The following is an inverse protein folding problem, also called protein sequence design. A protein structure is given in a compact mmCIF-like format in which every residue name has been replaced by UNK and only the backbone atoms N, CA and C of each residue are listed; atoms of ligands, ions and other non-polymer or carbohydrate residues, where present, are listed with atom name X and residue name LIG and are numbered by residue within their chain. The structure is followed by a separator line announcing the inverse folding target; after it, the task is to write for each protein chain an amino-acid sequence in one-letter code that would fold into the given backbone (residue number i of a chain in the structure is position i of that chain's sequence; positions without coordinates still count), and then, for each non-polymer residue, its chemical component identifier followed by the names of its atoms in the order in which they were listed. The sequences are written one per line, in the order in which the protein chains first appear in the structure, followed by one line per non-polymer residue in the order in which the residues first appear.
data_IF_419266912612
#
_entry.id   IF_419266912612
#
_cell.length_a   1.000
_cell.length_b   1.000
_cell.length_c   1.000
_cell.angle_alpha   90.00
_cell.angle_beta   90.00
_cell.angle_gamma   90.00
#
_symmetry.space_group_name_H-M   'P 1'
#
loop_
_entity.id
_entity.type
_entity.pdbx_description
1 polymer ?
#
# COMPACT_ATOMS: atom_id res chain seq x y z
N UNK A 1 2.25 8.44 30.86
CA UNK A 1 2.72 7.95 29.31
C UNK A 1 2.78 7.25 29.44
N UNK A 2 3.01 6.81 27.91
CA UNK A 2 3.13 5.51 27.10
C UNK A 2 4.42 4.87 27.42
N UNK A 3 4.99 3.76 27.52
CA UNK A 3 6.17 3.00 28.06
C UNK A 3 7.10 2.43 26.84
N UNK A 4 6.48 2.14 25.63
CA UNK A 4 6.47 1.76 24.20
C UNK A 4 6.86 3.10 23.18
N UNK A 5 8.04 2.42 22.31
CA UNK A 5 8.19 3.89 21.66
C UNK A 5 7.12 4.12 20.10
N UNK A 6 6.49 2.94 20.13
CA UNK A 6 5.48 2.91 18.81
C UNK A 6 3.97 3.04 19.86
N UNK A 7 3.31 3.64 18.83
CA UNK A 7 1.69 3.46 19.21
C UNK A 7 0.85 2.73 18.12
N UNK A 8 -0.10 2.19 18.62
CA UNK A 8 -1.06 1.19 17.83
C UNK A 8 -1.99 1.72 18.09
N UNK A 9 -3.08 1.91 16.75
CA UNK A 9 -4.42 2.53 16.82
C UNK A 9 -5.13 1.81 16.34
N UNK A 10 -6.23 1.47 16.80
CA UNK A 10 -7.62 0.52 16.31
C UNK A 10 -9.00 0.75 16.88
N UNK A 11 -9.64 0.71 16.30
CA UNK A 11 -11.13 1.17 17.03
C UNK A 11 -11.67 -0.44 17.25
N UNK A 12 -12.07 -0.01 18.44
CA UNK A 12 -13.08 -1.46 19.22
C UNK A 12 -13.82 -2.11 18.25
N UNK A 13 -14.36 -1.68 17.49
CA UNK A 13 -15.30 -2.38 16.62
C UNK A 13 -14.78 -3.12 14.97
N UNK A 14 -13.24 -3.26 14.97
CA UNK A 14 -12.97 -3.62 14.09
C UNK A 14 -11.68 -4.59 14.63
N UNK A 15 -10.97 -5.21 13.85
CA UNK A 15 -10.21 -6.68 14.37
C UNK A 15 -9.11 -6.79 13.11
N UNK A 16 -7.68 -6.39 13.47
CA UNK A 16 -7.26 -6.43 12.37
C UNK A 16 -6.32 -7.61 12.91
N UNK A 17 -6.66 -8.51 11.70
CA UNK A 17 -5.83 -9.68 12.48
C UNK A 17 -4.75 -9.79 11.08
N UNK A 18 -3.96 -9.17 10.57
CA UNK A 18 -2.67 -8.78 9.93
C UNK A 18 -1.68 -8.44 10.86
N UNK A 19 -1.70 -8.37 11.93
CA UNK A 19 -0.59 -7.33 12.98
C UNK A 19 0.64 -7.68 12.85
N UNK A 20 1.22 -8.66 12.62
CA UNK A 20 2.30 -9.35 12.42
C UNK A 20 2.94 -9.14 10.72
N UNK A 21 2.39 -8.69 9.85
CA UNK A 21 2.82 -7.96 8.54
C UNK A 21 2.80 -6.54 8.64
N UNK A 22 1.54 -5.85 9.16
CA UNK A 22 1.64 -4.30 9.34
C UNK A 22 2.90 -4.07 10.22
N UNK A 23 3.15 -4.74 11.32
CA UNK A 23 4.15 -4.21 12.28
C UNK A 23 5.29 -4.53 11.52
N UNK A 24 5.68 -5.45 11.17
CA UNK A 24 6.95 -5.80 10.11
C UNK A 24 7.16 -4.76 8.86
N UNK A 25 5.94 -4.32 8.57
CA UNK A 25 6.28 -3.08 7.60
C UNK A 25 6.94 -2.18 8.33
N UNK A 26 5.94 -1.88 9.28
CA UNK A 26 6.03 -0.33 10.46
C UNK A 26 7.57 -0.18 10.50
N UNK A 27 8.44 -1.69 11.24
CA UNK A 27 9.38 -1.59 11.99
C UNK A 27 10.63 -1.24 10.68
N UNK A 28 10.53 -1.65 9.51
CA UNK A 28 11.62 -1.26 7.97
C UNK A 28 11.92 0.50 8.26
N UNK A 29 10.67 1.29 8.64
CA UNK A 29 10.41 2.46 7.78
C UNK A 29 9.44 3.28 9.63
N UNK A 30 10.06 2.90 10.72
CA UNK A 30 9.22 3.52 11.96
C UNK A 30 9.05 4.89 11.75
N UNK A 31 10.05 5.60 11.27
CA UNK A 31 9.47 7.28 11.27
C UNK A 31 8.08 7.24 10.15
N UNK A 32 7.60 6.48 9.35
CA UNK A 32 5.91 6.82 8.54
C UNK A 32 4.85 6.53 9.56
N UNK A 33 4.16 6.50 9.25
CA UNK A 33 2.48 6.46 9.80
C UNK A 33 2.03 5.10 8.86
N UNK A 34 2.06 3.80 9.39
CA UNK A 34 1.76 2.53 8.25
C UNK A 34 0.24 2.32 8.71
N UNK A 35 -0.45 2.38 7.95
CA UNK A 35 -2.30 1.70 8.11
C UNK A 35 -2.78 0.65 7.38
N UNK A 36 -3.58 0.13 7.88
CA UNK A 36 -4.52 -0.95 7.26
C UNK A 36 -5.40 0.00 6.52
N UNK A 37 -5.72 -0.46 5.66
CA UNK A 37 -7.51 -0.75 5.11
C UNK A 37 -8.10 -1.73 4.07
N UNK A 38 -9.14 -1.46 4.24
CA UNK A 38 -9.83 -2.06 3.51
C UNK A 38 -9.96 -1.80 2.11
N UNK A 39 -10.34 -2.73 1.02
CA UNK A 39 -10.79 -2.63 -0.23
C UNK A 39 -11.60 -1.40 -0.54
N UNK A 40 -12.53 -1.38 -0.14
CA UNK A 40 -13.88 -0.26 -0.36
C UNK A 40 -13.56 1.12 0.40
N UNK A 41 -12.55 0.97 0.93
CA UNK A 41 -11.57 2.50 1.06
C UNK A 41 -10.72 2.98 0.78
N UNK A 42 -9.83 1.74 0.19
CA UNK A 42 -8.04 2.31 -0.26
C UNK A 42 -8.16 3.17 -1.33
N UNK A 43 -9.19 2.96 -2.29
CA UNK A 43 -9.08 4.15 -3.41
C UNK A 43 -9.44 5.83 -3.07
N UNK A 44 -9.87 6.14 -2.22
CA UNK A 44 -10.53 7.00 -1.61
C UNK A 44 -9.81 7.77 -0.87
N UNK A 45 -9.02 7.03 0.39
CA UNK A 45 -7.82 7.36 1.03
C UNK A 45 -6.56 7.86 -0.06
N UNK A 46 -6.24 6.90 -1.14
CA UNK A 46 -5.49 7.19 -2.08
C UNK A 46 -6.08 8.76 -2.84
N UNK A 47 -7.06 9.24 -3.39
CA UNK A 47 -7.35 10.26 -3.82
C UNK A 47 -7.17 11.52 -2.94
N UNK A 48 -7.30 10.97 -1.31
CA UNK A 48 -7.05 12.13 -0.35
C UNK A 48 -5.95 12.68 0.07
N UNK A 49 -4.80 12.32 -0.52
CA UNK A 49 -3.33 12.34 -0.97
C UNK A 49 -3.71 14.54 -1.41
N UNK A 50 -2.89 15.34 -0.57
CA UNK A 50 -2.57 16.51 -0.79
C UNK A 50 -0.70 16.46 -1.06
N UNK A 51 -0.56 17.35 -2.32
CA UNK A 51 1.20 17.91 -2.92
C UNK A 51 0.62 19.50 -2.94
N UNK A 52 1.31 20.08 -2.45
CA UNK A 52 1.47 21.34 -2.66
C UNK A 52 3.34 21.64 -2.46
N UNK A 53 4.08 21.86 -3.62
CA UNK A 53 5.45 22.49 -2.96
C UNK A 53 5.71 23.93 -2.66
N UNK A 54 5.09 24.66 -3.22
CA UNK A 54 5.30 25.98 -2.90
C UNK A 54 5.06 26.28 -0.97
N UNK A 55 4.25 25.64 -0.25
CA UNK A 55 4.22 25.03 0.66
C UNK A 55 4.72 24.01 1.73
N UNK A 56 5.33 23.63 1.19
CA UNK A 56 5.96 21.98 1.77
C UNK A 56 4.80 21.48 1.86
N UNK A 57 3.92 21.21 1.57
CA UNK A 57 2.51 20.09 1.80
C UNK A 57 2.72 19.02 0.99
N UNK A 58 2.74 17.83 1.91
CA UNK A 58 2.73 16.57 1.25
C UNK A 58 2.23 15.15 2.22
N UNK A 59 1.05 15.41 2.16
CA UNK A 59 0.04 14.74 2.93
C UNK A 59 -0.86 13.53 2.13
N UNK A 60 -1.28 12.76 3.81
CA UNK A 60 -2.65 12.29 3.04
C UNK A 60 -3.39 11.20 4.47
N UNK A 61 -4.61 11.05 3.63
CA UNK A 61 -5.62 10.54 4.91
C UNK A 61 -5.14 9.09 4.93
N UNK A 62 -5.10 8.63 6.56
CA UNK A 62 -5.16 7.36 6.43
C UNK A 62 -6.18 6.93 7.41
N UNK A 63 -7.35 6.11 7.04
CA UNK A 63 -8.43 5.53 8.43
C UNK A 63 -7.44 4.87 9.39
N UNK A 64 -7.22 5.19 10.59
CA UNK A 64 -6.85 4.71 11.74
C UNK A 64 -7.63 3.47 12.40
N UNK A 65 -8.74 3.14 12.16
CA UNK A 65 -9.44 2.33 12.92
C UNK A 65 -9.26 0.92 12.39
N UNK A 66 -8.71 0.82 11.38
CA UNK A 66 -8.66 -0.43 10.37
C UNK A 66 -7.41 -1.09 11.17
N UNK A 67 -6.41 -0.26 12.13
CA UNK A 67 -5.33 -0.63 12.75
C UNK A 67 -3.87 0.37 11.87
N UNK A 68 -3.26 0.85 12.73
CA UNK A 68 -2.14 1.64 12.14
C UNK A 68 -0.59 1.48 13.37
N UNK A 69 0.30 1.68 12.78
CA UNK A 69 1.45 1.84 13.73
C UNK A 69 2.04 3.26 13.44
N UNK A 70 2.36 4.09 14.43
CA UNK A 70 3.42 5.25 14.56
C UNK A 70 4.20 5.43 15.66
N UNK A 71 5.18 5.80 15.21
CA UNK A 71 6.17 6.28 16.67
C UNK A 71 5.44 7.25 17.36
N UNK A 72 5.75 6.95 19.13
CA UNK A 72 5.19 8.11 20.23
C UNK A 72 5.64 9.25 19.68
N UNK A 73 6.70 9.73 18.93
CA UNK A 73 6.97 11.26 18.91
C UNK A 73 5.96 12.06 18.21
N UNK A 74 5.50 11.21 17.19
CA UNK A 74 4.36 11.89 16.15
C UNK A 74 3.08 12.06 17.27
N UNK A 75 2.57 10.87 17.70
CA UNK A 75 1.52 11.00 18.15
C UNK A 75 1.54 12.34 20.18
N UNK A 76 2.78 12.10 20.59
CA UNK A 76 3.40 13.78 21.16
C UNK A 76 3.16 14.93 20.22
N UNK A 77 3.85 14.97 19.25
CA UNK A 77 4.04 16.14 18.38
C UNK A 77 2.49 16.57 17.96
N UNK A 78 1.56 15.81 17.35
CA UNK A 78 0.23 15.80 17.18
C UNK A 78 -0.76 16.50 18.25
N UNK A 79 -0.35 15.92 19.87
CA UNK A 79 -1.15 16.54 20.72
C UNK A 79 -1.03 17.63 21.54
N UNK A 80 0.59 17.75 21.13
CA UNK A 80 1.11 19.00 21.24
C UNK A 80 0.29 19.75 20.46
N UNK A 81 0.52 19.97 19.25
CA UNK A 81 -0.23 20.77 18.03
C UNK A 81 -1.72 20.74 18.40
N UNK A 82 -2.48 19.87 18.45
CA UNK A 82 -3.93 19.86 18.94
C UNK A 82 -4.04 20.88 20.43
N UNK A 83 -2.99 20.64 21.43
CA UNK A 83 -3.92 21.31 22.27
C UNK A 83 -3.42 22.75 22.03
N UNK A 84 -2.40 23.68 21.07
CA UNK A 84 -2.10 25.18 20.93
C UNK A 84 -2.99 25.43 19.74
N UNK A 85 -4.06 24.37 19.11
CA UNK A 85 -5.27 25.00 17.62
C UNK A 85 -6.37 25.31 18.38
N UNK A 86 -6.82 25.87 17.70
CA UNK A 86 -8.32 26.45 17.74
C UNK A 86 -9.34 26.06 17.59
N UNK A 87 -8.84 24.83 17.32
CA UNK A 87 -10.32 23.67 17.06
C UNK A 87 -11.22 23.85 18.30
N UNK A 88 -12.36 23.80 18.20
CA UNK A 88 -13.69 23.38 18.24
C UNK A 88 -13.74 22.50 19.46
N UNK A 89 -14.56 21.84 20.43
CA UNK A 89 -14.54 20.31 21.49
C UNK A 89 -15.00 20.00 20.57
N UNK A 90 -15.47 20.07 19.65
CA UNK A 90 -16.56 19.31 18.62
C UNK A 90 -15.92 18.70 17.38
N UNK A 91 -14.48 19.17 17.11
CA UNK A 91 -13.75 19.03 16.33
C UNK A 91 -12.86 18.17 16.73
N UNK A 92 -12.43 18.57 17.94
CA UNK A 92 -11.06 17.78 18.70
C UNK A 92 -11.93 16.58 18.96
N UNK A 93 -13.03 15.65 18.84
CA UNK A 93 -13.43 14.33 18.51
C UNK A 93 -13.39 13.70 17.34
N UNK A 94 -12.76 14.74 16.59
CA UNK A 94 -12.49 14.26 15.47
C UNK A 94 -10.79 13.84 15.31
N UNK A 95 -9.86 14.04 16.46
CA UNK A 95 -8.73 13.91 16.22
C UNK A 95 -8.47 13.39 15.49
N UNK A 96 -8.88 11.56 15.76
CA UNK A 96 -7.89 10.57 14.63
C UNK A 96 -7.74 11.07 13.02
N UNK A 97 -9.03 12.15 12.55
CA UNK A 97 -9.09 12.34 11.13
C UNK A 97 -7.64 13.48 10.62
N UNK A 98 -7.51 14.09 11.72
CA UNK A 98 -6.34 15.40 11.78
C UNK A 98 -5.12 14.32 11.68
N UNK A 99 -4.92 13.40 12.81
CA UNK A 99 -3.94 12.98 12.77
C UNK A 99 -2.90 12.06 11.65
N UNK A 100 -3.32 11.90 10.64
CA UNK A 100 -2.51 11.54 9.20
C UNK A 100 -2.16 12.81 8.62
N UNK A 101 -2.99 13.63 8.10
CA UNK A 101 -2.68 14.51 7.73
C UNK A 101 -2.10 15.66 7.89
N UNK A 102 -1.73 15.85 9.65
CA UNK A 102 -1.42 17.13 10.38
C UNK A 102 0.28 16.43 10.06
N UNK A 103 0.32 15.32 10.21
CA UNK A 103 2.06 14.18 10.19
C UNK A 103 3.00 14.81 8.88
N UNK A 104 2.12 15.80 7.98
CA UNK A 104 2.53 16.09 6.91
C UNK A 104 3.70 14.78 6.04
N UNK A 105 2.91 13.92 5.82
CA UNK A 105 3.60 13.00 5.85
C UNK A 105 2.58 12.06 4.93
N UNK A 106 2.84 11.23 3.70
CA UNK A 106 1.68 10.08 3.10
C UNK A 106 1.95 9.31 4.35
N UNK A 107 0.44 8.52 4.29
CA UNK A 107 0.46 7.15 5.08
C UNK A 107 1.14 6.03 3.92
N UNK A 108 2.04 4.94 4.77
CA UNK A 108 2.15 3.84 4.18
C UNK A 108 0.69 3.23 4.32
N UNK A 109 -0.47 3.26 2.95
CA UNK A 109 -1.39 2.13 3.53
C UNK A 109 -1.52 0.60 3.00
N UNK A 110 -1.95 0.13 3.87
CA UNK A 110 -1.52 -1.84 3.67
C UNK A 110 -2.96 -2.10 3.33
N UNK A 111 -3.37 -2.40 1.90
CA UNK A 111 -5.00 -3.12 1.82
C UNK A 111 -4.99 -4.26 2.22
N UNK A 112 -6.29 -4.60 3.12
CA UNK A 112 -6.64 -6.24 3.05
C UNK A 112 -7.83 -5.79 3.17
N UNK A 113 -8.53 -7.12 3.74
CA UNK A 113 -10.44 -7.16 3.65
C UNK A 113 -10.51 -7.25 5.43
N UNK A 114 -10.77 -6.23 5.50
CA UNK A 114 -11.47 -5.65 7.04
C UNK A 114 -13.20 -5.67 6.39
N UNK A 115 -14.18 -6.68 7.35
CA UNK A 115 -15.70 -6.36 7.30
C UNK A 115 -15.53 -4.44 7.33
N UNK A 116 -16.64 -4.05 6.50
CA UNK A 116 -16.78 -2.18 6.48
C UNK A 116 -18.16 -1.70 7.07
N UNK A 117 -17.60 -0.66 7.93
CA UNK A 117 -18.73 0.36 8.38
C UNK A 117 -18.16 1.76 8.17
N UNK A 118 -19.33 2.71 7.69
CA UNK A 118 -18.95 3.56 6.91
C UNK A 118 -17.75 4.68 7.46
N UNK A 119 -16.43 4.75 7.16
CA UNK A 119 -15.27 5.57 7.23
C UNK A 119 -15.43 7.05 6.39
N UNK A 120 -15.76 7.02 5.21
CA UNK A 120 -16.17 8.70 4.21
C UNK A 120 -17.31 9.49 4.54
N UNK A 121 -18.20 9.37 5.36
CA UNK A 121 -19.38 10.84 5.80
C UNK A 121 -18.53 11.31 7.28
N UNK A 122 -17.44 10.32 7.69
CA UNK A 122 -16.95 10.74 9.18
C UNK A 122 -15.91 11.88 8.46
N UNK A 123 -14.51 11.36 7.73
CA UNK A 123 -13.76 12.65 6.95
C UNK A 123 -14.30 13.53 6.49
N UNK A 124 -15.55 13.36 5.05
CA UNK A 124 -16.17 14.77 4.81
C UNK A 124 -16.72 15.45 5.66
N UNK A 125 -17.37 15.43 6.82
CA UNK A 125 -17.78 15.98 8.03
C UNK A 125 -16.44 16.64 8.55
N UNK A 126 -15.55 15.94 8.64
CA UNK A 126 -14.02 16.52 9.94
C UNK A 126 -13.46 17.37 8.95
N UNK A 127 -13.84 17.36 7.41
CA UNK A 127 -12.99 18.26 6.55
C UNK A 127 -13.94 19.58 6.43
N UNK A 128 -15.47 19.50 5.70
CA UNK A 128 -15.91 20.70 5.77
C UNK A 128 -16.19 21.77 6.90
N UNK A 129 -16.25 21.08 8.40
CA UNK A 129 -15.94 21.84 9.43
C UNK A 129 -14.59 21.85 9.64
N UNK A 130 -13.29 22.55 8.98
CA UNK A 130 -12.27 22.92 9.33
C UNK A 130 -12.00 24.28 8.81
N UNK A 131 -11.84 25.59 9.19
CA UNK A 131 -11.98 26.99 8.91
C UNK A 131 -10.77 27.56 9.84
N UNK A 132 -9.35 26.56 10.15
CA UNK A 132 -8.57 27.41 10.89
C UNK A 132 -7.53 28.33 9.72
N UNK A 133 -7.03 29.29 10.33
CA UNK A 133 -6.56 29.89 9.18
C UNK A 133 -4.65 29.87 9.98
N UNK A 134 -4.08 28.95 9.41
CA UNK A 134 -2.96 28.80 9.02
C UNK A 134 -1.99 28.78 10.95
N UNK A 135 -1.18 27.33 11.17
CA UNK A 135 -0.40 27.37 12.32
C UNK A 135 0.78 27.58 12.52
N UNK A 136 1.28 27.98 13.42
CA UNK A 136 2.54 27.81 14.15
C UNK A 136 2.92 26.09 13.94
N UNK A 137 4.31 26.38 13.14
CA UNK A 137 4.71 25.50 12.16
C UNK A 137 5.35 24.10 13.10
N UNK A 138 4.49 23.00 13.24
CA UNK A 138 4.61 21.85 14.29
C UNK A 138 5.08 20.82 12.97
N UNK A 139 5.23 20.79 11.64
CA UNK A 139 5.08 19.77 10.71
C UNK A 139 6.30 19.58 10.18
N UNK A 140 6.61 18.38 9.80
CA UNK A 140 7.97 18.04 8.72
C UNK A 140 7.56 18.58 7.62
N UNK A 141 8.69 19.24 6.94
CA UNK A 141 8.36 19.75 5.48
C UNK A 141 9.96 19.28 4.69
N UNK A 142 9.71 18.17 4.83
CA UNK A 142 10.57 17.42 4.36
C UNK A 142 9.97 15.86 4.12
N UNK A 143 9.68 15.46 3.29
CA UNK A 143 9.16 13.82 2.91
C UNK A 143 10.03 13.14 3.41
N UNK A 144 9.72 12.15 4.66
CA UNK A 144 10.47 11.06 5.21
C UNK A 144 10.77 9.99 3.93
N UNK A 145 11.86 9.35 4.02
CA UNK A 145 12.16 7.64 3.63
C UNK A 145 11.65 7.11 4.02
N UNK A 146 11.16 6.21 3.19
CA UNK A 146 10.71 5.89 1.76
C UNK A 146 10.03 6.86 1.28
N UNK A 147 9.86 7.32 0.19
CA UNK A 147 9.30 8.66 -0.46
C UNK A 147 8.30 7.48 -1.42
N UNK A 148 7.00 8.30 -1.38
CA UNK A 148 5.73 7.39 -1.86
C UNK A 148 6.02 6.52 -3.35
N UNK A 149 6.97 7.24 -4.06
CA UNK A 149 6.93 5.92 -5.39
C UNK A 149 8.25 5.00 -4.70
N UNK A 150 8.94 4.91 -3.94
CA UNK A 150 10.15 3.88 -3.43
C UNK A 150 9.11 2.82 -2.51
N UNK A 151 7.48 3.16 -2.26
CA UNK A 151 6.82 2.49 -0.99
C UNK A 151 6.26 0.88 -2.10
N UNK A 152 6.71 -0.11 -2.32
CA UNK A 152 6.26 -1.10 -3.14
C UNK A 152 5.40 -2.03 -2.38
N UNK A 153 5.58 -1.83 -1.28
CA UNK A 153 4.32 -2.87 -0.19
C UNK A 153 2.63 -2.14 -0.05
N UNK A 154 1.86 -3.35 -0.83
CA UNK A 154 0.68 -2.69 -1.16
C UNK A 154 -0.28 -3.27 -0.29
N UNK A 155 0.23 -4.64 0.28
CA UNK A 155 -1.32 -5.64 0.74
C UNK A 155 -0.49 -6.84 1.57
N UNK A 156 -1.29 -7.25 2.61
CA UNK A 156 -1.09 -8.59 3.20
C UNK A 156 -1.75 -9.39 3.00
N UNK A 157 -0.60 -10.63 2.85
CA UNK A 157 -1.46 -12.09 2.52
C UNK A 157 -2.43 -12.58 3.52
N UNK A 158 -3.11 -13.09 3.66
CA UNK A 158 -4.36 -13.80 4.16
C UNK A 158 -3.62 -14.27 5.35
N UNK A 159 -2.77 -14.88 5.49
CA UNK A 159 -2.28 -15.80 6.34
C UNK A 159 -0.88 -15.30 7.54
N UNK A 160 -0.77 -13.40 7.26
CA UNK A 160 -0.34 -13.03 7.86
C UNK A 160 1.10 -13.43 7.87
N UNK A 161 1.76 -13.76 7.20
CA UNK A 161 3.30 -13.86 6.60
C UNK A 161 3.53 -13.71 5.51
N UNK A 162 3.01 -12.96 4.83
CA UNK A 162 3.95 -11.84 3.60
C UNK A 162 3.08 -10.60 3.45
N UNK A 163 4.18 -9.83 3.07
CA UNK A 163 4.06 -8.64 1.88
C UNK A 163 3.24 -9.01 0.70
N UNK A 164 2.75 -8.30 0.00
CA UNK A 164 2.49 -8.01 -1.34
C UNK A 164 3.15 -6.88 -1.93
N UNK A 165 4.00 -7.11 -2.92
CA UNK A 165 4.63 -5.92 -3.36
C UNK A 165 4.78 -5.91 -4.81
N UNK A 166 4.56 -4.82 -5.52
CA UNK A 166 4.38 -3.85 -6.66
C UNK A 166 4.52 -2.90 -6.67
N UNK A 167 5.67 -2.25 -8.10
CA UNK A 167 5.63 -0.87 -8.59
C UNK A 167 4.46 -0.07 -9.05
N UNK A 168 3.62 -1.02 -9.15
CA UNK A 168 2.48 -0.79 -10.33
C UNK A 168 1.89 -0.10 -9.61
N UNK A 169 1.37 1.08 -9.41
CA UNK A 169 0.37 2.23 -8.60
C UNK A 169 -1.24 1.90 -9.56
N UNK A 170 -2.21 1.89 -9.09
CA UNK A 170 -3.69 1.88 -9.22
C UNK A 170 -3.95 3.61 -9.60
N UNK A 171 -3.30 4.45 -9.03
CA UNK A 171 -3.13 5.84 -9.10
C UNK A 171 -2.50 6.79 -9.35
N UNK A 172 -2.58 8.09 -10.53
CA UNK A 172 -1.12 8.77 -10.43
C UNK A 172 -0.61 9.35 -9.04
N UNK A 173 0.41 9.48 -8.96
CA UNK A 173 0.98 10.05 -7.88
C UNK A 173 0.46 11.56 -7.56
N UNK A 174 0.10 11.63 -6.29
CA UNK A 174 -0.42 13.22 -5.76
C UNK A 174 1.27 14.67 -6.22
N UNK A 175 2.14 14.08 -6.44
CA UNK A 175 2.87 15.19 -7.80
C UNK A 175 2.77 15.99 -8.30
N UNK A 176 1.27 14.88 -9.57
CA UNK A 176 0.90 15.20 -10.64
C UNK A 176 0.23 16.38 -10.67
N UNK A 177 -0.40 16.56 -9.38
CA UNK A 177 -1.45 17.44 -9.32
C UNK A 177 -0.92 18.69 -8.30
N UNK A 178 -1.08 19.65 -7.98
CA UNK A 178 -1.34 20.84 -7.49
C UNK A 178 -2.24 20.99 -6.41
N UNK A 179 -2.38 21.01 -5.30
CA UNK A 179 -3.35 21.07 -3.94
C UNK A 179 -3.41 22.60 -3.62
N UNK A 180 -4.77 23.39 -4.16
CA UNK A 180 -4.73 24.71 -3.55
C UNK A 180 -5.91 24.88 -2.95
N UNK A 181 -6.16 25.48 -2.11
CA UNK A 181 -7.47 25.85 -1.75
C UNK A 181 -8.31 27.10 -2.11
N UNK A 182 -7.57 27.68 -2.94
CA UNK A 182 -8.48 28.23 -3.91
C UNK A 182 -9.50 27.81 -4.87
N UNK A 183 -9.10 26.72 -5.31
CA UNK A 183 -9.38 25.99 -6.13
C UNK A 183 -10.26 24.47 -5.30
N UNK A 184 -9.76 23.98 -4.68
CA UNK A 184 -10.21 22.66 -3.92
C UNK A 184 -10.59 23.01 -2.37
N UNK A 185 -12.34 23.48 -2.61
CA UNK A 185 -12.50 23.94 -1.10
C UNK A 185 -13.24 22.41 0.02
N UNK A 186 -13.38 21.73 -1.05
CA UNK A 186 -14.22 20.41 -0.21
C UNK A 186 -13.81 19.64 -1.25
N UNK A 187 -13.92 18.26 0.10
CA UNK A 187 -13.33 16.87 -0.87
C UNK A 187 -14.43 16.44 -2.15
N UNK A 188 -15.10 16.88 -2.74
CA UNK A 188 -16.10 16.71 -3.43
C UNK A 188 -15.08 17.21 -4.63
N UNK A 189 -14.88 18.35 -4.21
CA UNK A 189 -13.89 18.76 -5.51
C UNK A 189 -12.53 18.75 -5.62
N UNK A 190 -12.43 17.75 -4.53
CA UNK A 190 -10.81 17.20 -4.73
C UNK A 190 -11.03 15.45 -5.91
N UNK A 191 -12.34 14.65 -5.32
CA UNK A 191 -12.60 13.96 -6.10
C UNK A 191 -12.65 14.22 -6.93
N UNK A 192 -13.18 14.85 -7.69
CA UNK A 192 -13.63 15.42 -9.49
C UNK A 192 -12.71 15.84 -9.75
N UNK A 193 -11.43 16.55 -9.43
CA UNK A 193 -9.87 16.08 -10.44
C UNK A 193 -9.76 15.12 -10.45
N UNK A 194 -9.81 13.77 -9.62
CA UNK A 194 -8.80 12.47 -9.97
C UNK A 194 -10.19 11.84 -10.87
N UNK A 195 -11.71 12.64 -10.78
CA UNK A 195 -12.36 12.28 -11.96
C UNK A 195 -11.96 12.09 -13.48
N UNK A 196 -11.63 13.26 -13.44
CA UNK A 196 -11.32 14.08 -14.74
C UNK A 196 -9.65 13.28 -15.39
N UNK A 197 -9.24 12.74 -14.60
CA UNK A 197 -8.18 11.87 -14.92
C UNK A 197 -8.27 10.31 -15.64
N UNK A 198 -8.58 9.66 -16.45
CA UNK A 198 -9.01 9.22 -17.06
C UNK A 198 -7.97 7.93 -16.56
N UNK A 199 -7.08 7.52 -15.40
CA UNK A 199 -6.62 6.90 -14.99
C UNK A 199 -6.32 6.08 -13.22
N UNK A 200 -8.18 6.68 -13.48
CA UNK A 200 -8.52 6.09 -11.84
C UNK A 200 -9.55 4.59 -12.05
N UNK A 201 -9.64 3.94 -11.03
CA UNK A 201 -10.32 2.72 -11.22
C UNK A 201 -11.69 2.97 -10.52
N UNK A 202 -13.30 3.03 -10.73
CA UNK A 202 -14.01 2.92 -9.69
C UNK A 202 -13.63 2.12 -8.76
N UNK A 203 -14.46 2.23 -7.38
CA UNK A 203 -14.24 1.67 -6.48
C UNK A 203 -14.96 -0.12 -5.94
N UNK A 204 -16.05 -0.07 -6.80
CA UNK A 204 -16.84 -1.44 -7.65
C UNK A 204 -15.50 -2.03 -8.27
N UNK A 205 -15.01 -1.75 -8.66
CA UNK A 205 -13.67 -2.39 -9.76
C UNK A 205 -12.59 -3.05 -9.09
N UNK A 206 -12.43 -1.67 -7.81
CA UNK A 206 -11.07 -2.02 -7.02
C UNK A 206 -11.62 -3.02 -5.78
N UNK A 207 -12.59 -3.38 -5.24
CA UNK A 207 -12.96 -4.08 -4.06
C UNK A 207 -13.23 -5.48 -5.08
N UNK A 208 -13.32 -5.59 -6.81
CA UNK A 208 -13.40 -6.78 -7.21
C UNK A 208 -12.13 -7.44 -7.45
N UNK A 209 -11.08 -6.67 -7.62
CA UNK A 209 -9.77 -6.13 -8.24
C UNK A 209 -8.05 -5.97 -8.11
N UNK A 210 -8.66 -5.85 -6.26
CA UNK A 210 -7.93 -5.07 -5.48
C UNK A 210 -5.96 -6.09 -5.08
N UNK A 211 -5.60 -5.34 -4.57
CA UNK A 211 -3.68 -5.57 -4.34
C UNK A 211 -3.91 -7.71 -3.63
N UNK A 212 -4.97 -7.32 -2.53
CA UNK A 212 -4.94 -8.50 -1.46
C UNK A 212 -5.24 -9.73 -2.48
N UNK A 213 -5.83 -9.54 -3.63
CA UNK A 213 -6.64 -10.56 -4.21
C UNK A 213 -5.62 -11.69 -4.94
N UNK A 214 -4.15 -10.99 -5.11
CA UNK A 214 -3.38 -12.10 -5.42
C UNK A 214 -2.46 -12.68 -4.57
N UNK A 215 -2.96 -12.55 -2.91
CA UNK A 215 -2.55 -13.45 -2.24
C UNK A 215 -3.58 -13.37 -0.97
N UNK A 216 -4.29 -13.66 -1.58
CA UNK A 216 -5.90 -14.39 -0.50
C UNK A 216 -6.12 -15.46 -0.49
N UNK A 217 -5.16 -16.40 -1.33
CA UNK A 217 -5.10 -17.68 -1.66
C UNK A 217 -6.53 -18.32 -2.19
N UNK A 218 -7.37 -17.54 -2.84
CA UNK A 218 -8.26 -18.09 -3.57
C UNK A 218 -8.37 -17.66 -5.59
N UNK A 219 -7.75 -19.08 -6.34
CA UNK A 219 -7.49 -18.91 -7.51
C UNK A 219 -8.30 -18.13 -8.37
N UNK A 220 -9.95 -18.10 -7.81
CA UNK A 220 -11.05 -17.22 -8.40
C UNK A 220 -11.04 -16.00 -8.72
N UNK A 221 -10.34 -15.05 -7.24
CA UNK A 221 -10.17 -13.83 -7.68
C UNK A 221 -8.93 -13.34 -7.86
N UNK A 222 -8.70 -11.97 -8.79
CA UNK A 222 -7.37 -11.93 -9.22
C UNK A 222 -7.55 -10.25 -8.86
N UNK A 223 -5.99 -9.98 -8.27
CA UNK A 223 -5.83 -8.52 -8.85
C UNK A 223 -5.41 -8.53 -10.14
N UNK A 224 -6.37 -7.03 -10.72
CA UNK A 224 -5.95 -6.31 -11.96
C UNK A 224 -5.11 -5.01 -12.41
N UNK A 225 -4.15 -5.16 -12.91
CA UNK A 225 -3.05 -3.92 -12.94
C UNK A 225 -4.27 -2.83 -13.18
N UNK A 226 -4.94 -2.81 -13.70
CA UNK A 226 -5.84 -1.39 -14.15
C UNK A 226 -5.64 -1.31 -15.58
N UNK A 227 -4.05 -0.51 -15.72
CA UNK A 227 -3.23 -0.20 -16.54
C UNK A 227 -2.33 -1.31 -17.48
N UNK A 228 -1.92 -0.98 -18.25
CA UNK A 228 -1.24 -2.11 -18.89
C UNK A 228 0.22 -1.98 -18.48
N UNK A 229 1.00 -3.19 -17.95
CA UNK A 229 2.39 -3.01 -17.17
C UNK A 229 3.27 -2.85 -18.14
N UNK A 230 4.15 -2.25 -17.97
CA UNK A 230 5.64 -2.21 -18.87
C UNK A 230 6.11 -2.79 -18.49
N UNK A 231 7.48 -2.49 -19.08
CA UNK A 231 8.78 -2.92 -19.10
C UNK A 231 9.51 -2.74 -17.78
N UNK A 232 9.75 -3.81 -16.81
CA UNK A 232 10.35 -3.64 -16.09
C UNK A 232 9.46 -3.48 -14.42
N UNK A 233 7.91 -3.28 -15.03
CA UNK A 233 7.33 -3.57 -13.72
C UNK A 233 7.75 -4.92 -12.92
N UNK A 234 7.27 -4.86 -11.70
CA UNK A 234 7.04 -5.67 -11.14
C UNK A 234 5.69 -6.03 -9.85
N UNK A 235 5.98 -7.15 -9.51
CA UNK A 235 5.02 -7.76 -8.56
C UNK A 235 5.90 -8.76 -7.75
N UNK A 236 5.68 -9.11 -6.82
CA UNK A 236 6.68 -10.03 -5.61
C UNK A 236 6.11 -9.86 -4.16
N UNK A 237 6.75 -10.78 -3.24
CA UNK A 237 6.72 -11.24 -2.21
C UNK A 237 7.79 -10.55 -1.24
N UNK A 238 7.19 -10.30 -0.24
CA UNK A 238 8.08 -10.01 1.31
C UNK A 238 7.81 -10.94 2.19
N UNK A 239 9.15 -12.27 2.70
CA UNK A 239 8.29 -13.15 3.82
C UNK A 239 8.55 -12.56 5.14
N UNK A 240 7.75 -12.50 6.18
CA UNK A 240 8.03 -12.31 7.43
C UNK A 240 9.10 -13.43 7.92
N UNK A 241 9.37 -14.81 7.40
CA UNK A 241 10.21 -15.60 7.74
C UNK A 241 11.76 -15.62 6.44
N UNK A 242 11.88 -16.73 6.25
CA UNK A 242 12.64 -17.33 4.96
C UNK A 242 12.33 -18.22 4.58
N UNK A 243 12.36 -18.30 3.01
CA UNK A 243 12.77 -19.48 2.17
C UNK A 243 13.58 -20.16 1.25
N UNK A 244 13.53 -21.00 0.77
CA UNK A 244 14.77 -22.10 -0.38
C UNK A 244 13.96 -21.75 -1.20
N UNK A 245 14.61 -20.90 -2.44
CA UNK A 245 13.83 -20.53 -3.98
C UNK A 245 14.03 -21.73 -4.74
N UNK A 246 13.14 -21.91 -4.81
CA UNK A 246 13.00 -23.67 -5.77
C UNK A 246 12.06 -23.46 -6.12
N UNK A 247 10.60 -23.10 -6.05
CA UNK A 247 9.51 -22.89 -7.13
C UNK A 247 8.70 -21.80 -6.97
N UNK A 248 8.33 -21.18 -7.85
CA UNK A 248 7.34 -19.89 -7.43
C UNK A 248 5.79 -20.28 -8.53
N UNK A 249 4.85 -20.30 -7.73
CA UNK A 249 3.48 -20.73 -8.16
C UNK A 249 2.88 -19.25 -8.92
N UNK A 250 2.58 -19.04 -10.03
CA UNK A 250 1.89 -17.81 -10.48
C UNK A 250 0.16 -18.30 -11.10
N UNK A 251 -0.68 -18.02 -10.87
CA UNK A 251 -2.22 -18.27 -11.37
C UNK A 251 -2.55 -17.18 -11.66
N UNK A 252 -2.67 -16.86 -12.97
CA UNK A 252 -3.07 -16.06 -13.98
C UNK A 252 -4.59 -15.83 -14.18
N UNK A 253 -5.75 -15.01 -14.89
CA UNK A 253 -6.86 -14.74 -15.44
C UNK A 253 -7.10 -15.96 -16.45
N UNK A 254 -6.10 -15.64 -17.46
CA UNK A 254 -5.42 -16.11 -18.76
C UNK A 254 -4.49 -17.14 -19.37
N UNK A 255 -4.79 -17.85 -20.13
CA UNK A 255 -4.00 -18.98 -20.42
C UNK A 255 -2.21 -18.18 -20.60
N UNK A 256 -1.12 -18.48 -19.93
CA UNK A 256 0.05 -18.01 -20.57
C UNK A 256 0.88 -19.00 -21.60
N UNK A 257 0.99 -18.09 -22.68
CA UNK A 257 2.33 -18.77 -23.88
C UNK A 257 3.95 -18.33 -23.12
N UNK A 258 5.17 -19.46 -22.74
CA UNK A 258 6.28 -19.24 -22.15
C UNK A 258 6.35 -18.08 -21.06
N UNK A 259 6.10 -18.28 -20.43
CA UNK A 259 5.87 -17.53 -19.26
C UNK A 259 7.64 -17.03 -18.67
N UNK A 260 8.35 -17.99 -19.12
CA UNK A 260 9.85 -17.72 -19.06
C UNK A 260 10.33 -16.68 -19.86
N UNK A 261 9.99 -16.06 -20.76
CA UNK A 261 10.53 -15.02 -21.68
C UNK A 261 9.37 -13.74 -21.17
N UNK A 262 8.34 -14.43 -20.55
CA UNK A 262 7.24 -12.97 -19.84
C UNK A 262 7.79 -12.23 -19.34
N UNK A 263 8.49 -12.81 -17.91
CA UNK A 263 8.84 -13.07 -16.39
C UNK A 263 10.45 -13.04 -16.04
N UNK A 264 11.23 -11.76 -15.44
CA UNK A 264 12.41 -12.21 -15.12
C UNK A 264 11.92 -12.45 -13.44
N UNK A 265 12.49 -13.39 -13.17
CA UNK A 265 12.43 -13.88 -11.68
C UNK A 265 14.10 -12.98 -10.44
N UNK A 266 13.79 -12.29 -9.58
CA UNK A 266 14.79 -12.31 -9.04
C UNK A 266 14.45 -12.27 -7.08
N UNK A 267 15.40 -12.80 -6.52
CA UNK A 267 15.16 -12.80 -5.34
C UNK A 267 16.07 -12.16 -4.12
N UNK A 268 16.07 -11.91 -3.24
CA UNK A 268 17.14 -11.47 -2.19
C UNK A 268 17.12 -11.82 -0.76
N UNK A 269 17.90 -12.30 0.14
CA UNK A 269 18.30 -12.31 1.47
C UNK A 269 18.55 -11.12 2.65
N UNK A 270 18.77 -10.10 2.00
CA UNK A 270 18.75 -8.83 3.21
C UNK A 270 17.93 -7.78 2.29
N UNK A 271 17.20 -7.67 1.39
CA UNK A 271 16.29 -6.52 0.91
C UNK A 271 16.81 -5.85 -0.45
N UNK A 272 18.72 -5.86 -0.34
CA UNK A 272 19.81 -4.51 -1.16
C UNK A 272 19.65 -5.40 -2.27
N UNK A 273 20.17 -6.49 -2.25
CA UNK A 273 20.94 -6.99 -2.87
C UNK A 273 19.88 -7.96 -3.78
N UNK A 274 19.80 -7.71 -5.08
CA UNK A 274 18.94 -9.21 -5.79
C UNK A 274 19.61 -9.67 -7.12
N UNK A 275 19.55 -10.95 -6.79
CA UNK A 275 19.89 -12.22 -7.48
C UNK A 275 18.68 -12.64 -8.48
N UNK A 276 19.45 -12.44 -9.49
CA UNK A 276 18.35 -12.92 -11.19
C UNK A 276 18.26 -14.50 -10.93
N UNK A 277 16.97 -15.22 -10.73
CA UNK A 277 17.09 -16.30 -10.74
C UNK A 277 16.84 -16.75 -12.62
N UNK A 278 17.37 -18.28 -12.97
CA UNK A 278 17.11 -18.84 -14.18
C UNK A 278 15.69 -19.38 -13.53
N UNK A 279 14.59 -19.36 -14.58
CA UNK A 279 13.46 -19.82 -14.32
C UNK A 279 13.09 -20.93 -15.77
N UNK A 280 12.68 -22.08 -14.90
CA UNK A 280 11.89 -23.39 -16.17
C UNK A 280 10.96 -23.21 -15.81
N UNK A 281 10.13 -23.28 -16.86
CA UNK A 281 8.30 -23.67 -16.99
C UNK A 281 7.89 -25.57 -16.73
N UNK A 282 7.84 -25.36 -16.08
CA UNK A 282 7.05 -27.05 -15.66
C UNK A 282 5.78 -26.86 -15.66
N UNK A 283 4.99 -26.10 -15.95
CA UNK A 283 3.34 -26.34 -16.56
C UNK A 283 3.23 -26.14 -17.81
N UNK A 284 2.11 -27.07 -18.35
CA UNK A 284 1.73 -27.24 -19.44
C UNK A 284 2.05 -25.96 -20.64
N UNK A 285 2.32 -25.96 -21.22
CA UNK A 285 1.65 -24.91 -22.39
C UNK A 285 0.30 -24.32 -22.54
N UNK A 286 -0.13 -23.09 -22.62
CA UNK A 286 -1.07 -22.43 -22.41
C UNK A 286 -2.04 -23.25 -21.16
N UNK A 287 -1.39 -22.88 -19.99
CA UNK A 287 -1.79 -23.06 -18.90
C UNK A 287 -1.96 -21.48 -18.00
N UNK A 288 -3.56 -21.35 -17.19
CA UNK A 288 -3.50 -20.12 -16.37
C UNK A 288 -2.75 -20.78 -14.80
N UNK A 289 -2.43 -21.69 -14.74
CA UNK A 289 -1.14 -22.34 -13.49
C UNK A 289 0.26 -22.37 -14.29
N UNK A 290 1.26 -21.57 -13.86
CA UNK A 290 2.17 -21.55 -14.32
C UNK A 290 3.19 -21.84 -12.87
N UNK A 291 3.96 -23.13 -13.23
CA UNK A 291 4.36 -23.34 -11.98
C UNK A 291 6.10 -23.11 -12.30
N UNK A 292 7.08 -22.38 -11.94
CA UNK A 292 8.61 -21.75 -12.55
C UNK A 292 9.38 -22.34 -11.51
N UNK A 293 10.08 -23.49 -12.20
CA UNK A 293 11.71 -23.66 -11.16
C UNK A 293 12.47 -22.33 -11.62
N UNK A 294 13.23 -22.45 -9.72
CA UNK A 294 14.36 -21.39 -9.85
C UNK A 294 15.66 -22.00 -9.56
N UNK A 295 16.70 -21.19 -10.41
CA UNK A 295 18.10 -21.48 -10.21
C UNK A 295 18.75 -20.06 -9.95
N UNK A 296 19.21 -20.15 -8.62
CA UNK A 296 19.47 -18.63 -8.32
C UNK A 296 21.19 -18.96 -8.15
N UNK A 297 21.71 -17.87 -8.82
CA UNK A 297 23.44 -17.85 -8.66
C UNK A 297 23.33 -18.06 -7.21
N UNK A 298 25.05 -18.53 -6.62
CA UNK A 298 25.27 -19.01 -5.37
C UNK A 298 24.14 -19.63 -4.59
N UNK A 299 24.13 -19.77 -3.24
CA UNK A 299 23.88 -21.07 -2.19
C UNK A 299 22.69 -19.51 -1.54
N UNK A 300 21.79 -19.22 -2.06
CA UNK A 300 20.53 -18.43 -1.90
C UNK A 300 19.55 -19.48 -1.34
N UNK A 301 19.71 -19.81 -0.32
CA UNK A 301 18.68 -20.95 0.55
C UNK A 301 17.69 -20.49 1.31
N UNK A 302 18.23 -18.58 1.72
CA UNK A 302 17.17 -18.13 2.63
C UNK A 302 16.76 -16.82 2.43
N UNK A 303 16.05 -16.97 1.11
CA UNK A 303 15.72 -15.62 0.13
C UNK A 303 14.65 -15.09 1.79
N UNK A 304 14.20 -14.06 1.36
CA UNK A 304 13.83 -13.17 2.00
C UNK A 304 12.46 -12.66 1.57
N UNK A 305 12.74 -12.07 0.08
CA UNK A 305 11.54 -11.48 -0.98
C UNK A 305 11.80 -12.23 -2.52
N UNK A 306 11.16 -12.24 -3.27
CA UNK A 306 11.17 -12.16 -4.57
C UNK A 306 10.30 -11.20 -5.52
N UNK A 307 11.27 -11.22 -6.53
CA UNK A 307 10.39 -10.05 -7.65
C UNK A 307 9.71 -11.04 -9.11
N UNK A 308 8.77 -10.81 -9.19
CA UNK A 308 8.67 -10.92 -10.90
C UNK A 308 8.80 -10.01 -11.55
N UNK A 309 9.59 -9.26 -12.80
CA UNK A 309 9.49 -8.47 -13.13
C UNK A 309 8.54 -8.91 -14.44
N UNK A 310 8.09 -7.99 -15.10
CA UNK A 310 8.00 -8.23 -16.87
C UNK A 310 9.22 -7.32 -17.95
N UNK A 311 9.78 -8.85 -18.49
CA UNK A 311 10.56 -8.09 -19.29
C UNK A 311 10.57 -7.17 -20.92
N UNK A 312 9.21 -7.24 -20.91
CA UNK A 312 8.63 -6.37 -22.19
C UNK A 312 7.21 -5.47 -21.91
N UNK A 313 6.80 -4.74 -22.27
CA UNK A 313 5.72 -3.98 -22.55
C UNK A 313 4.23 -4.99 -22.69
N UNK A 314 3.12 -4.51 -22.01
CA UNK A 314 2.22 -4.87 -22.44
C UNK A 314 1.23 -4.19 -22.61
N UNK A 315 0.63 -5.05 -23.97
CA UNK A 315 -0.65 -4.48 -24.55
C UNK A 315 -1.82 -3.91 -23.61
N UNK A 316 -2.38 -4.98 -22.67
CA UNK A 316 -3.59 -5.00 -21.76
C UNK A 316 -2.94 -5.11 -20.93
N UNK A 317 -3.94 -4.87 -19.74
CA UNK A 317 -3.90 -4.70 -18.57
C UNK A 317 -3.55 -6.06 -17.77
N UNK A 318 -2.66 -6.75 -16.73
CA UNK A 318 -2.41 -7.85 -16.11
C UNK A 318 -3.57 -8.49 -15.34
N UNK A 319 -3.94 -9.54 -15.00
CA UNK A 319 -4.94 -10.52 -13.91
C UNK A 319 -3.54 -11.32 -13.41
N UNK A 320 -3.75 -10.82 -11.88
CA UNK A 320 -2.47 -12.05 -11.09
C UNK A 320 -3.92 -12.52 -9.97
N UNK A 321 -3.93 -13.85 -9.89
CA UNK A 321 -5.05 -14.49 -8.96
C UNK A 321 -4.70 -15.52 -7.86
N UNK A 322 -3.06 -15.86 -8.04
CA UNK A 322 -2.54 -16.24 -6.76
C UNK A 322 -0.63 -16.39 -7.05
N UNK A 323 -0.28 -15.79 -6.36
CA UNK A 323 1.33 -15.46 -5.80
C UNK A 323 1.74 -16.72 -4.97
N UNK A 324 2.31 -17.48 -4.94
CA UNK A 324 2.61 -18.07 -3.71
C UNK A 324 3.88 -19.12 -4.05
N UNK A 325 4.75 -19.40 -2.73
CA UNK A 325 5.95 -19.60 -2.89
C UNK A 325 5.62 -21.16 -1.60
N UNK A 326 6.52 -21.97 -2.21
CA UNK A 326 7.00 -23.56 -1.72
C UNK A 326 7.94 -23.61 -0.34
N UNK A 327 7.53 -23.73 1.11
CA UNK A 327 8.29 -24.44 1.91
C UNK A 327 8.14 -22.71 2.66
N UNK A 328 7.88 -21.79 3.08
CA UNK A 328 8.01 -20.72 4.50
C UNK A 328 8.81 -21.65 5.62
N UNK A 329 9.75 -21.02 5.99
CA UNK A 329 10.30 -21.35 7.45
C UNK A 329 10.10 -20.30 7.66
N UNK A 330 9.11 -20.17 8.90
CA UNK A 330 8.80 -19.34 10.08
C UNK A 330 9.48 -19.29 11.23
#
# INVERSE_FOLDING_TARGET
MASFDFCYFQDDQWKNNHLDTLYSNFIRYPSLLHASSPPAAYIDQLRWRLNNNEIALHTGYADLQFGAFSARWKAQNFMTQLGKSVLGKDRIRLAEFYFSIWSNQYPWILEHPIALASAIRRLTKALELDLSDTPKDYFERIEEAPRLFERDAKAVCVNDRCLFTTNMEVMSYPTDFQFSTSNITNIPQLEATYNDMSAVPSNDFWEENAYHRAVDQDPNTCWNTFQSPRKNDYFGLITLGTWTPKTLEIITASAMTQPERTFQVSVTENGDDWTTCKTHATSAQGASHVKLELTCGGEVNNAKAVRVTFAEDRQEPFSLCSLALNELTV
#
